data_IF_053402869796
#
_entry.id   IF_053402869796
#
_cell.length_a   1.000
_cell.length_b   1.000
_cell.length_c   1.000
_cell.angle_alpha   90.00
_cell.angle_beta   90.00
_cell.angle_gamma   90.00
#
_symmetry.space_group_name_H-M   'P 1'
#
loop_
_entity.id
_entity.type
_entity.pdbx_description
1 polymer ?
#
# COMPACT_ATOMS: atom_id res chain seq x y z
N UNK A 1 23.37 -3.44 4.52
CA UNK A 1 22.45 -2.79 3.84
C UNK A 1 22.45 -2.64 2.09
N UNK A 2 23.33 -3.44 1.47
CA UNK A 2 22.48 -3.29 0.27
C UNK A 2 21.88 -4.36 -0.24
N UNK A 3 21.99 -5.79 0.02
CA UNK A 3 21.05 -6.52 0.01
C UNK A 3 19.31 -6.38 0.49
N UNK A 4 19.17 -5.33 1.73
CA UNK A 4 18.04 -5.51 2.62
C UNK A 4 17.36 -4.56 0.67
N UNK A 5 18.15 -3.16 0.01
CA UNK A 5 17.78 -2.04 -0.58
C UNK A 5 17.37 -3.51 -1.93
N UNK A 6 18.28 -4.05 -2.07
CA UNK A 6 17.47 -5.10 -3.64
C UNK A 6 15.83 -5.66 -2.86
N UNK A 7 16.15 -5.96 -1.88
CA UNK A 7 14.76 -7.10 -1.45
C UNK A 7 13.46 -6.06 -1.42
N UNK A 8 13.94 -4.38 -1.45
CA UNK A 8 13.37 -3.59 -0.75
C UNK A 8 13.00 -2.54 -2.36
N UNK A 9 12.94 -3.22 -3.30
CA UNK A 9 12.63 -2.68 -4.49
C UNK A 9 11.21 -2.06 -4.54
N UNK A 10 11.53 -0.65 -4.64
CA UNK A 10 10.49 0.07 -4.66
C UNK A 10 9.38 0.19 -5.67
N UNK A 11 10.07 -0.43 -7.21
CA UNK A 11 9.10 -0.21 -8.19
C UNK A 11 8.07 -1.80 -8.33
N UNK A 12 8.88 -2.72 -7.93
CA UNK A 12 8.76 -4.07 -7.84
C UNK A 12 7.73 -3.86 -6.94
N UNK A 13 7.73 -3.78 -5.14
CA UNK A 13 6.23 -3.73 -4.11
C UNK A 13 5.16 -2.78 -5.22
N UNK A 14 5.70 -1.86 -5.40
CA UNK A 14 4.43 -0.82 -6.04
C UNK A 14 3.37 -1.56 -7.34
N UNK A 15 4.33 -2.57 -7.75
CA UNK A 15 3.54 -3.09 -8.92
C UNK A 15 2.79 -4.30 -8.17
N UNK A 16 3.71 -5.29 -7.52
CA UNK A 16 2.75 -5.96 -6.81
C UNK A 16 1.64 -6.12 -5.80
N UNK A 17 1.68 -4.78 -5.84
CA UNK A 17 0.40 -4.43 -4.52
C UNK A 17 -0.69 -4.14 -5.42
N UNK A 18 -0.45 -3.15 -6.99
CA UNK A 18 -1.09 -2.63 -7.59
C UNK A 18 -1.85 -4.05 -8.25
N UNK A 19 -1.20 -5.03 -9.00
CA UNK A 19 -1.81 -5.79 -9.13
C UNK A 19 -2.61 -6.79 -8.49
N UNK A 20 -2.12 -6.97 -7.00
CA UNK A 20 -3.28 -7.96 -6.10
C UNK A 20 -4.66 -7.10 -5.93
N UNK A 21 -4.46 -5.74 -5.26
CA UNK A 21 -5.45 -4.87 -5.18
C UNK A 21 -6.26 -4.71 -6.60
N UNK A 22 -6.00 -4.64 -7.90
CA UNK A 22 -6.69 -4.57 -8.91
C UNK A 22 -7.31 -5.85 -9.35
N UNK A 23 -6.55 -7.22 -8.99
CA UNK A 23 -7.25 -8.60 -9.39
C UNK A 23 -8.28 -8.73 -7.85
N UNK A 24 -8.16 -8.69 -6.93
CA UNK A 24 -8.70 -9.20 -5.77
C UNK A 24 -10.06 -8.19 -5.42
N UNK A 25 -9.63 -6.60 -5.63
CA UNK A 25 -10.37 -5.59 -5.08
C UNK A 25 -11.67 -5.02 -6.69
N UNK A 26 -11.13 -5.68 -7.98
CA UNK A 26 -11.77 -4.66 -8.90
C UNK A 26 -12.27 -5.65 -10.09
N UNK A 27 -11.66 -6.52 -10.77
CA UNK A 27 -11.29 -7.56 -11.66
C UNK A 27 -12.37 -9.12 -10.66
N UNK A 28 -12.05 -8.96 -9.43
CA UNK A 28 -13.18 -10.10 -8.62
C UNK A 28 -14.94 -9.81 -8.77
N UNK A 29 -14.50 -8.55 -8.70
CA UNK A 29 -16.46 -8.13 -8.66
C UNK A 29 -16.71 -8.08 -9.96
N UNK A 30 -17.77 -8.93 -9.71
CA UNK A 30 -18.34 -9.85 -11.08
C UNK A 30 -20.08 -9.54 -10.86
N UNK A 31 -20.40 -8.95 -9.99
CA UNK A 31 -21.98 -8.08 -10.40
C UNK A 31 -22.27 -6.80 -10.13
N UNK A 32 -21.97 -6.03 -10.95
CA UNK A 32 -21.68 -4.57 -10.71
C UNK A 32 -23.35 -3.76 -10.05
N UNK A 33 -24.52 -4.39 -10.43
CA UNK A 33 -25.83 -4.19 -10.16
C UNK A 33 -25.71 -4.50 -8.44
N UNK A 34 -24.88 -4.80 -8.13
CA UNK A 34 -25.16 -5.03 -6.69
C UNK A 34 -23.84 -3.70 -5.83
N UNK A 35 -24.54 -3.10 -5.16
CA UNK A 35 -23.94 -1.79 -4.49
C UNK A 35 -22.63 -2.01 -4.25
N UNK A 36 -22.34 -2.79 -2.60
CA UNK A 36 -21.00 -2.96 -2.16
C UNK A 36 -20.66 -3.55 -3.24
N UNK A 37 -20.65 -4.87 -3.97
CA UNK A 37 -19.20 -4.62 -5.53
C UNK A 37 -18.65 -3.85 -5.92
N UNK A 38 -20.05 -2.78 -6.53
CA UNK A 38 -19.41 -1.37 -7.46
C UNK A 38 -18.73 -0.81 -6.26
N UNK A 39 -19.14 -0.49 -5.30
CA UNK A 39 -18.38 0.49 -4.47
C UNK A 39 -16.95 -0.06 -3.88
N UNK A 40 -16.76 -1.27 -3.97
CA UNK A 40 -16.05 -2.04 -3.36
C UNK A 40 -14.56 -2.08 -4.83
N UNK A 41 -15.04 -2.33 -6.28
CA UNK A 41 -14.34 -2.11 -6.91
C UNK A 41 -13.84 -0.49 -7.57
N UNK A 42 -15.11 0.16 -7.33
CA UNK A 42 -14.50 1.84 -7.09
C UNK A 42 -13.37 2.43 -6.71
N UNK A 43 -13.50 1.74 -5.36
CA UNK A 43 -12.46 2.34 -3.93
C UNK A 43 -11.02 1.91 -4.98
N UNK A 44 -11.00 0.28 -5.21
CA UNK A 44 -9.99 -0.52 -5.29
C UNK A 44 -9.60 -0.21 -6.79
N UNK A 45 -10.01 0.44 -7.61
CA UNK A 45 -9.91 0.76 -8.72
C UNK A 45 -8.90 2.23 -8.38
N UNK A 46 -9.24 3.21 -8.05
CA UNK A 46 -8.67 4.39 -7.12
C UNK A 46 -7.01 4.05 -6.31
N UNK A 47 -7.52 3.19 -6.00
CA UNK A 47 -5.97 2.21 -5.06
C UNK A 47 -4.97 1.56 -6.41
N UNK A 48 -5.49 0.78 -6.80
CA UNK A 48 -4.41 0.46 -7.96
C UNK A 48 -4.34 1.35 -9.14
N UNK A 49 -4.88 2.47 -8.93
CA UNK A 49 -4.52 3.92 -10.22
C UNK A 49 -3.70 4.23 -9.70
N UNK A 50 -3.10 4.77 -8.59
CA UNK A 50 -2.27 5.63 -7.77
C UNK A 50 -0.89 4.84 -7.44
N UNK A 51 -1.32 3.24 -7.16
CA UNK A 51 -0.13 2.57 -7.10
C UNK A 51 0.52 2.17 -8.51
N UNK A 52 0.10 2.21 -9.65
CA UNK A 52 0.23 2.05 -10.70
C UNK A 52 0.59 3.48 -11.04
N UNK A 53 0.69 4.16 -11.18
CA UNK A 53 1.03 5.56 -11.12
C UNK A 53 1.98 6.17 -10.51
N UNK A 54 2.53 5.39 -9.03
CA UNK A 54 3.63 5.31 -8.26
C UNK A 54 4.85 4.82 -9.17
N UNK A 55 4.39 3.32 -9.43
CA UNK A 55 5.20 2.64 -10.25
C UNK A 55 5.92 2.83 -11.57
N UNK A 56 4.84 3.54 -12.31
CA UNK A 56 5.27 3.53 -14.01
C UNK A 56 5.13 5.10 -14.41
N UNK A 57 4.47 6.23 -13.53
CA UNK A 57 4.88 7.69 -14.29
C UNK A 57 5.98 8.32 -13.03
N UNK A 58 6.45 7.36 -11.95
CA UNK A 58 7.73 8.26 -11.20
C UNK A 58 8.35 7.30 -10.66
N UNK A 59 9.86 8.03 -10.55
CA UNK A 59 11.24 7.06 -10.88
C UNK A 59 11.99 8.02 -9.42
N UNK A 60 13.24 7.07 -8.90
CA UNK A 60 14.10 7.68 -8.40
C UNK A 60 13.97 8.24 -6.94
N UNK A 61 14.21 9.36 -6.34
CA UNK A 61 13.35 9.61 -4.99
C UNK A 61 11.68 10.04 -4.49
N UNK A 62 11.39 10.74 -5.96
CA UNK A 62 10.30 11.00 -5.77
C UNK A 62 9.28 9.69 -5.75
N UNK A 63 9.69 8.92 -6.73
CA UNK A 63 9.15 7.25 -6.75
C UNK A 63 9.05 6.67 -5.25
N UNK A 64 9.87 6.41 -4.27
CA UNK A 64 10.39 5.95 -3.50
C UNK A 64 9.50 6.88 -1.94
N UNK A 65 9.51 8.30 -2.18
CA UNK A 65 8.63 9.07 -1.25
C UNK A 65 6.92 8.63 -1.18
N UNK A 66 6.94 8.60 -2.78
CA UNK A 66 5.48 8.37 -3.18
C UNK A 66 5.00 7.07 -2.46
N UNK A 67 5.54 6.02 -2.82
CA UNK A 67 5.18 4.54 -2.17
C UNK A 67 5.22 4.77 -0.30
N UNK A 68 6.11 5.16 0.22
CA UNK A 68 6.31 5.70 1.51
C UNK A 68 5.10 6.28 2.16
N UNK A 69 4.45 7.34 1.49
CA UNK A 69 3.16 7.83 1.62
C UNK A 69 1.92 6.98 0.98
N UNK A 70 1.89 6.63 0.39
CA UNK A 70 0.95 6.04 -0.23
C UNK A 70 0.86 4.56 1.01
N UNK A 71 1.45 3.81 1.12
CA UNK A 71 1.79 3.01 1.49
C UNK A 71 1.58 2.76 3.37
N UNK A 72 2.55 3.60 3.99
CA UNK A 72 2.59 3.95 5.05
C UNK A 72 1.52 4.08 5.95
N UNK A 73 0.80 5.12 5.78
CA UNK A 73 -0.85 5.16 6.65
C UNK A 73 -2.00 3.94 6.79
N UNK A 74 -1.86 3.06 5.67
CA UNK A 74 -2.66 2.44 5.41
C UNK A 74 -2.25 0.95 5.78
N UNK A 75 -0.28 0.99 6.25
CA UNK A 75 -0.16 -0.03 6.97
C UNK A 75 -0.61 0.12 8.49
N UNK A 76 0.00 1.39 8.90
CA UNK A 76 -0.82 1.75 9.75
C UNK A 76 -1.53 1.62 10.74
N UNK A 77 -2.81 1.42 9.89
CA UNK A 77 -4.07 1.47 9.58
C UNK A 77 -4.55 0.11 10.03
N UNK A 78 -3.50 -0.85 9.26
CA UNK A 78 -3.89 -2.00 9.87
C UNK A 78 -3.24 -2.55 10.90
N UNK A 79 -2.52 -2.30 11.25
CA UNK A 79 -1.86 -2.02 12.88
C UNK A 79 -2.83 -1.37 13.89
N UNK A 80 -3.44 -0.85 13.62
CA UNK A 80 -4.40 -0.01 14.43
C UNK A 80 -5.46 -0.58 14.99
N UNK A 81 -6.06 -1.05 13.70
CA UNK A 81 -7.32 -2.48 13.45
C UNK A 81 -6.80 -3.97 14.27
N UNK A 82 -5.67 -4.25 14.34
CA UNK A 82 -4.83 -5.42 14.81
C UNK A 82 -5.13 -5.32 16.51
N UNK A 83 -4.26 -3.99 16.87
CA UNK A 83 -4.13 -3.97 18.25
C UNK A 83 -4.98 -3.38 19.00
N UNK A 84 -6.10 -3.18 18.29
CA UNK A 84 -7.61 -2.66 18.93
C UNK A 84 -8.67 -3.39 18.79
N UNK A 85 -8.41 -4.39 18.12
CA UNK A 85 -9.34 -5.76 17.52
C UNK A 85 -11.05 -4.97 16.95
N UNK A 86 -10.27 -4.04 15.95
CA UNK A 86 -11.44 -3.45 15.84
C UNK A 86 -12.61 -4.39 14.23
N UNK A 87 -13.99 -4.41 14.83
CA UNK A 87 -14.67 -4.98 14.23
C UNK A 87 -15.04 -3.89 12.96
N UNK A 88 -15.19 -4.77 11.33
CA UNK A 88 -15.29 -4.10 9.85
C UNK A 88 -16.59 -4.18 10.19
N UNK A 89 -17.22 -3.40 9.21
CA UNK A 89 -18.55 -3.62 8.89
C UNK A 89 -19.51 -5.18 8.65
N UNK A 90 -18.58 -5.69 8.53
CA UNK A 90 -19.36 -7.31 7.47
C UNK A 90 -19.07 -8.01 8.99
N UNK A 91 -18.81 -7.63 10.36
CA UNK A 91 -18.37 -7.93 11.51
C UNK A 91 -17.39 -9.40 11.97
N UNK A 92 -15.98 -9.02 10.87
CA UNK A 92 -15.01 -9.16 10.98
C UNK A 92 -13.92 -8.58 12.14
N UNK A 93 -13.25 -9.33 13.10
CA UNK A 93 -12.84 -8.59 14.13
C UNK A 93 -11.29 -8.86 13.24
N UNK A 94 -10.67 -7.82 13.81
CA UNK A 94 -8.72 -7.52 12.97
C UNK A 94 -7.83 -7.99 14.00
N UNK A 95 -7.91 -9.33 14.18
CA UNK A 95 -6.97 -9.89 14.87
C UNK A 95 -5.11 -9.66 14.35
N UNK A 96 -4.38 -9.96 15.24
CA UNK A 96 -2.70 -10.57 14.52
C UNK A 96 -3.31 -11.77 14.53
N UNK A 97 -3.73 -12.21 13.62
CA UNK A 97 -3.82 -13.56 12.99
C UNK A 97 -3.46 -13.99 11.34
N UNK A 98 -3.13 -14.77 11.01
CA UNK A 98 -2.61 -14.96 9.68
C UNK A 98 -3.65 -14.60 9.02
N UNK A 99 -4.97 -14.20 8.95
CA UNK A 99 -5.34 -13.18 7.68
C UNK A 99 -4.92 -11.97 7.51
N UNK A 100 -3.89 -10.86 8.40
CA UNK A 100 -3.91 -9.99 8.50
C UNK A 100 -2.16 -10.24 7.78
N UNK A 101 -1.84 -11.16 7.83
CA UNK A 101 -0.37 -11.21 7.43
C UNK A 101 -0.50 -10.32 5.37
N UNK A 102 -1.24 -10.90 4.98
CA UNK A 102 -0.81 -10.19 3.93
C UNK A 102 -0.84 -8.83 3.21
N UNK A 103 -2.13 -7.78 4.37
CA UNK A 103 -2.22 -6.61 3.92
C UNK A 103 -1.18 -6.09 5.13
N UNK A 104 -0.09 -6.32 5.87
CA UNK A 104 0.81 -6.47 6.81
C UNK A 104 2.08 -6.31 6.15
N UNK A 105 2.18 -7.66 5.12
CA UNK A 105 3.56 -7.58 4.47
C UNK A 105 3.47 -7.07 3.18
N UNK A 106 2.52 -6.43 2.00
CA UNK A 106 2.65 -6.00 1.21
C UNK A 106 2.28 -4.37 1.45
N UNK A 107 2.12 -3.98 2.09
CA UNK A 107 1.94 -2.81 2.64
C UNK A 107 2.78 -2.19 3.31
N UNK A 108 3.43 -3.19 4.14
CA UNK A 108 4.57 -2.42 4.77
C UNK A 108 5.52 -2.67 4.29
N UNK A 109 6.18 -3.90 3.34
CA UNK A 109 7.34 -3.97 2.29
C UNK A 109 7.66 -2.95 1.35
N UNK A 110 6.05 -2.25 0.94
CA UNK A 110 5.96 -1.03 0.02
C UNK A 110 6.75 0.01 0.94
N UNK A 111 5.82 0.10 2.27
CA UNK A 111 6.11 1.46 2.77
C UNK A 111 7.79 1.37 3.62
N UNK A 112 7.94 0.64 3.76
CA UNK A 112 9.86 0.25 4.15
C UNK A 112 10.87 0.55 2.94
N UNK A 113 10.30 0.42 1.81
CA UNK A 113 10.91 0.24 0.36
C UNK A 113 11.03 1.81 0.12
N UNK A 114 9.53 2.32 0.48
CA UNK A 114 9.74 3.68 0.23
C UNK A 114 11.00 4.91 1.15
N UNK A 115 10.36 4.57 2.19
CA UNK A 115 11.39 4.55 3.07
C UNK A 115 12.72 4.70 3.34
N UNK A 116 12.92 3.57 3.59
CA UNK A 116 14.50 3.27 3.02
C UNK A 116 15.56 3.61 1.43
N UNK A 117 14.60 4.45 0.47
CA UNK A 117 14.69 5.21 -0.82
C UNK A 117 14.46 5.93 -0.55
N UNK A 118 13.84 6.81 -0.19
CA UNK A 118 12.98 8.19 -0.28
C UNK A 118 13.89 9.23 0.28
N UNK A 119 15.29 8.93 0.85
CA UNK A 119 15.80 10.06 1.05
C UNK A 119 15.27 11.25 1.49
N UNK A 120 14.36 11.01 2.69
CA UNK A 120 13.61 12.33 2.96
C UNK A 120 14.64 13.75 4.12
N UNK A 121 15.99 13.11 4.54
CA UNK A 121 16.58 14.17 5.26
C UNK A 121 17.02 14.75 4.08
N UNK A 122 17.40 14.45 3.07
CA UNK A 122 17.34 15.71 1.51
C UNK A 122 16.40 16.81 1.77
N UNK A 123 15.64 16.48 1.71
CA UNK A 123 14.14 17.86 1.96
C UNK A 123 14.10 18.47 3.38
N UNK A 124 14.59 17.98 4.20
CA UNK A 124 14.85 18.57 5.84
C UNK A 124 16.03 19.24 5.51
N UNK A 125 17.00 19.11 5.07
CA UNK A 125 18.75 20.05 4.90
C UNK A 125 18.20 21.02 4.08
N UNK A 126 17.17 20.91 2.84
CA UNK A 126 17.35 22.28 1.82
C UNK A 126 16.03 23.11 2.50
N UNK A 127 15.34 22.94 3.66
CA UNK A 127 14.77 24.13 4.29
C UNK A 127 15.68 25.18 4.91
N UNK A 128 16.56 25.28 4.65
CA UNK A 128 17.59 26.71 5.03
C UNK A 128 18.59 26.78 4.25
N UNK A 129 18.13 27.36 2.71
CA UNK A 129 18.21 27.83 1.73
C UNK A 129 18.05 29.03 1.17
#
# INVERSE_FOLDING_TARGET
MEQLKKICNVKVWLILIAVIHTVVGVLAQTDFSVDAEAEMAGVFLVISTYLFYAAFFTNGEAQARLAAVLAGPIWVWFMVCALFELESGTGFVWELGPELLPPLVFWGMTALSGLLHGNFHNLMSSEEA
#
